data_IF_257204049445
#
_entry.id   IF_257204049445
#
_cell.length_a   1.000
_cell.length_b   1.000
_cell.length_c   1.000
_cell.angle_alpha   90.00
_cell.angle_beta   90.00
_cell.angle_gamma   90.00
#
_symmetry.space_group_name_H-M   'P 1'
#
loop_
_entity.id
_entity.type
_entity.pdbx_description
1 polymer ?
#
# COMPACT_ATOMS: atom_id res chain seq x y z
N UNK A 1 25.28 -11.47 8.04
CA UNK A 1 24.64 -10.41 6.57
C UNK A 1 23.98 -10.94 6.31
N UNK A 2 22.41 -10.29 6.07
CA UNK A 2 21.51 -11.30 5.08
C UNK A 2 21.70 -11.62 4.03
N UNK A 3 21.42 -12.94 3.72
CA UNK A 3 21.49 -13.73 2.31
C UNK A 3 20.59 -13.03 1.11
N UNK A 4 19.90 -11.78 1.21
CA UNK A 4 18.91 -11.43 0.45
C UNK A 4 18.72 -9.66 1.02
N UNK A 5 17.82 -9.20 0.12
CA UNK A 5 17.60 -7.85 0.16
C UNK A 5 15.99 -7.57 -0.06
N UNK A 6 14.96 -7.00 0.76
CA UNK A 6 13.66 -6.59 0.41
C UNK A 6 13.75 -5.58 -0.08
N UNK A 7 13.06 -5.55 -1.30
CA UNK A 7 12.56 -4.42 -2.20
C UNK A 7 11.41 -4.36 -2.15
N UNK A 8 10.61 -3.38 -2.37
CA UNK A 8 9.36 -2.92 -2.78
C UNK A 8 9.28 -1.59 -3.88
N UNK A 9 8.07 -1.86 -4.35
CA UNK A 9 7.41 -0.90 -5.38
C UNK A 9 7.25 0.62 -4.60
N UNK A 10 6.88 1.95 -4.62
CA UNK A 10 6.83 2.93 -3.72
C UNK A 10 5.19 3.26 -3.75
N UNK A 11 4.15 2.15 -4.08
CA UNK A 11 3.05 2.01 -3.32
C UNK A 11 3.35 1.14 -2.37
N UNK A 12 4.02 0.94 -1.55
CA UNK A 12 4.19 0.38 0.32
C UNK A 12 3.97 2.11 1.04
N UNK A 13 3.91 2.95 0.42
CA UNK A 13 4.45 4.58 1.29
C UNK A 13 4.52 4.38 2.53
N UNK A 14 5.73 3.69 2.57
CA UNK A 14 6.43 3.40 3.97
C UNK A 14 7.64 4.87 3.69
N UNK A 15 7.20 5.60 5.10
CA UNK A 15 8.23 6.62 5.15
C UNK A 15 9.52 6.58 4.92
N UNK A 16 10.63 7.27 4.68
CA UNK A 16 11.88 7.54 4.05
C UNK A 16 12.85 6.79 4.99
N UNK A 17 12.91 7.54 6.02
CA UNK A 17 13.59 6.80 7.47
C UNK A 17 13.67 5.70 7.96
N UNK A 18 12.15 5.32 7.82
CA UNK A 18 11.48 3.73 8.25
C UNK A 18 12.03 2.65 7.13
N UNK A 19 12.00 2.84 6.21
CA UNK A 19 12.50 2.42 4.95
C UNK A 19 14.27 1.97 4.95
N UNK A 20 14.46 2.69 5.23
CA UNK A 20 16.27 3.22 5.96
C UNK A 20 16.98 2.09 6.44
N UNK A 21 15.98 2.57 7.38
CA UNK A 21 16.33 1.81 9.02
C UNK A 21 15.84 0.69 9.25
N UNK A 22 15.05 0.11 8.04
CA UNK A 22 14.88 -1.33 8.12
C UNK A 22 15.07 -2.44 6.88
N UNK A 23 16.45 -1.24 6.17
CA UNK A 23 17.47 -1.77 4.85
C UNK A 23 16.10 -2.15 3.90
N UNK A 24 15.57 -1.85 3.51
CA UNK A 24 14.52 -1.18 2.43
C UNK A 24 14.51 -0.77 1.76
N UNK A 25 14.63 -1.35 0.23
CA UNK A 25 14.87 -0.50 -1.16
C UNK A 25 13.66 -0.40 -1.87
N UNK A 26 12.98 1.24 -2.19
CA UNK A 26 11.96 1.63 -2.41
C UNK A 26 12.09 1.97 -4.04
N UNK A 27 11.56 1.22 -5.27
CA UNK A 27 11.81 1.23 -6.62
C UNK A 27 10.54 2.99 -6.46
N UNK A 28 10.60 3.84 -7.26
CA UNK A 28 9.72 5.05 -7.28
C UNK A 28 8.33 5.06 -8.47
N UNK A 29 7.12 5.33 -8.27
CA UNK A 29 6.53 4.96 -9.27
C UNK A 29 6.97 6.96 -9.68
N UNK A 30 6.23 7.34 -10.69
CA UNK A 30 6.11 8.71 -11.70
C UNK A 30 4.53 8.76 -11.28
N UNK A 31 4.79 10.44 -11.25
CA UNK A 31 3.27 11.33 -11.18
C UNK A 31 3.10 12.42 -11.63
N UNK A 32 2.15 12.65 -12.06
CA UNK A 32 2.21 14.47 -13.11
C UNK A 32 0.87 14.81 -12.92
N UNK A 33 0.72 15.84 -13.34
CA UNK A 33 -0.25 17.13 -13.39
C UNK A 33 -0.62 17.49 -14.95
N UNK A 34 0.54 17.12 -15.45
CA UNK A 34 -0.13 17.75 -17.25
C UNK A 34 -0.14 16.39 -18.13
N UNK A 35 0.24 15.29 -17.75
CA UNK A 35 0.31 14.31 -18.45
C UNK A 35 1.88 14.30 -19.06
N UNK A 36 2.51 15.25 -18.95
CA UNK A 36 4.04 15.38 -20.01
C UNK A 36 5.11 15.49 -19.23
N UNK A 37 4.64 15.98 -18.02
CA UNK A 37 6.11 16.24 -17.16
C UNK A 37 5.87 15.01 -15.57
N UNK A 38 6.30 13.98 -16.10
CA UNK A 38 6.34 13.21 -14.78
C UNK A 38 7.80 12.65 -13.89
N UNK A 39 7.20 13.23 -12.60
CA UNK A 39 8.63 13.37 -11.51
C UNK A 39 8.41 11.71 -10.45
N UNK A 40 9.20 11.84 -10.12
CA UNK A 40 9.97 10.74 -9.33
C UNK A 40 9.26 10.24 -7.69
N UNK A 41 8.01 9.85 -7.61
CA UNK A 41 7.54 10.21 -6.11
C UNK A 41 9.14 10.08 -5.13
N UNK A 42 8.66 11.26 -4.43
CA UNK A 42 9.67 11.11 -2.91
C UNK A 42 10.78 11.20 -3.22
N UNK A 43 11.46 11.28 -4.58
CA UNK A 43 12.94 12.01 -5.14
C UNK A 43 12.47 13.15 -5.89
N UNK A 44 11.39 13.75 -6.86
CA UNK A 44 11.93 14.89 -7.61
C UNK A 44 10.31 15.98 -6.65
N UNK A 45 9.63 15.13 -6.13
CA UNK A 45 8.43 15.63 -5.62
C UNK A 45 7.95 15.02 -4.03
N UNK A 46 8.31 15.72 -3.38
CA UNK A 46 7.50 15.13 -1.89
C UNK A 46 6.05 14.27 -2.04
N UNK A 47 5.70 14.08 -0.99
CA UNK A 47 4.05 13.62 -0.77
C UNK A 47 3.66 14.30 -0.38
N UNK A 48 3.69 15.36 0.77
CA UNK A 48 2.93 16.72 1.20
C UNK A 48 2.94 17.81 0.28
N UNK A 49 3.86 18.09 -0.48
CA UNK A 49 3.83 18.79 -1.36
C UNK A 49 2.90 18.37 -2.41
N UNK A 50 2.83 17.36 -3.15
CA UNK A 50 1.72 16.51 -4.25
C UNK A 50 0.67 17.04 -3.94
N UNK A 51 -0.23 16.38 -2.42
CA UNK A 51 -1.39 16.54 -1.74
C UNK A 51 -1.34 18.51 -1.70
N UNK A 52 -0.44 18.97 -1.53
CA UNK A 52 -0.90 20.79 -1.75
C UNK A 52 -1.24 20.89 -2.99
N UNK A 53 -0.75 20.99 -3.99
CA UNK A 53 -0.93 20.73 -5.79
C UNK A 53 -2.45 20.52 -5.46
N UNK A 54 -3.14 19.36 -4.85
CA UNK A 54 -3.65 18.62 -5.42
C UNK A 54 -5.14 19.60 -4.69
N UNK A 55 -5.09 20.11 -3.47
CA UNK A 55 -5.96 20.67 -2.65
C UNK A 55 -6.00 22.01 -3.55
N UNK A 56 -4.96 22.64 -4.12
CA UNK A 56 -4.80 23.88 -4.51
C UNK A 56 -5.57 24.19 -5.95
N UNK A 57 -5.36 23.07 -6.82
CA UNK A 57 -5.72 22.77 -8.33
C UNK A 57 -7.11 22.17 -8.13
N UNK A 58 -7.92 22.45 -7.68
CA UNK A 58 -9.72 21.70 -7.34
C UNK A 58 -9.60 21.45 -9.13
N UNK A 59 -10.37 20.27 -9.22
CA UNK A 59 -10.70 19.60 -11.09
C UNK A 59 -9.91 19.08 -12.04
N UNK A 60 -8.71 19.29 -11.07
CA UNK A 60 -7.00 18.99 -11.64
C UNK A 60 -7.17 17.13 -11.35
N UNK A 61 -7.38 15.98 -12.27
CA UNK A 61 -6.94 14.94 -11.87
C UNK A 61 -5.27 14.56 -12.52
N UNK A 62 -4.52 14.34 -11.87
CA UNK A 62 -2.99 13.86 -11.64
C UNK A 62 -3.03 12.51 -12.22
N UNK A 63 -2.31 11.84 -12.81
CA UNK A 63 -1.82 11.15 -13.37
C UNK A 63 -0.82 10.05 -13.27
N UNK A 64 -0.28 8.60 -13.01
CA UNK A 64 0.53 8.10 -12.28
C UNK A 64 1.47 7.03 -13.23
N UNK A 65 2.54 7.00 -13.11
CA UNK A 65 2.72 5.69 -14.36
C UNK A 65 3.73 4.82 -13.23
N UNK A 66 3.75 3.61 -13.39
CA UNK A 66 4.39 3.02 -12.72
C UNK A 66 5.99 2.56 -12.81
N UNK A 67 6.90 2.30 -11.99
CA UNK A 67 8.45 2.02 -12.47
C UNK A 67 8.38 1.18 -14.08
N UNK A 68 9.11 1.26 -14.69
CA UNK A 68 10.02 0.96 -15.85
C UNK A 68 10.80 -0.56 -15.72
N UNK A 69 10.82 -1.51 -16.61
CA UNK A 69 11.68 -2.60 -16.45
C UNK A 69 13.17 -2.35 -15.97
N UNK A 70 13.54 -1.07 -17.13
CA UNK A 70 14.83 -0.72 -16.26
C UNK A 70 15.26 -0.25 -15.30
N UNK A 71 14.32 0.91 -14.77
CA UNK A 71 13.96 1.03 -13.04
C UNK A 71 14.57 -0.16 -11.80
N UNK A 72 13.69 -1.28 -12.47
CA UNK A 72 14.05 -2.44 -11.15
C UNK A 72 15.26 -3.03 -11.70
N UNK A 73 15.82 -3.23 -13.01
CA UNK A 73 17.03 -3.82 -13.43
C UNK A 73 18.23 -2.54 -12.54
N UNK A 74 18.30 -1.61 -12.47
CA UNK A 74 19.01 -0.58 -11.74
C UNK A 74 19.27 -0.92 -10.37
N UNK A 75 17.86 -1.44 -9.38
CA UNK A 75 17.80 -1.72 -8.56
C UNK A 75 18.53 -3.42 -8.39
N UNK A 76 18.00 -4.29 -8.70
CA UNK A 76 18.37 -5.71 -8.77
C UNK A 76 19.57 -5.87 -9.48
N UNK A 77 20.40 -5.41 -10.23
CA UNK A 77 21.71 -5.90 -11.10
C UNK A 77 23.07 -5.86 -9.50
N UNK A 78 22.77 -4.99 -9.06
CA UNK A 78 23.80 -4.04 -7.82
C UNK A 78 24.14 -5.34 -6.78
N UNK A 79 22.55 -5.63 -6.67
CA UNK A 79 22.51 -6.83 -5.28
C UNK A 79 23.18 -8.45 -5.94
N UNK A 80 22.20 -8.19 -7.02
CA UNK A 80 22.77 -9.50 -7.42
C UNK A 80 24.32 -9.70 -7.72
N UNK A 81 24.79 -8.90 -8.31
CA UNK A 81 26.73 -8.37 -8.26
C UNK A 81 27.50 -8.70 -6.86
N UNK A 82 26.47 -8.50 -5.85
CA UNK A 82 26.72 -8.77 -4.42
C UNK A 82 26.97 -10.20 -4.08
N UNK A 83 26.47 -11.31 -4.80
CA UNK A 83 26.02 -12.49 -4.64
C UNK A 83 24.79 -12.55 -3.16
N UNK A 84 23.51 -11.40 -3.58
CA UNK A 84 22.98 -11.47 -2.63
C UNK A 84 21.55 -11.78 -3.55
N UNK A 85 20.40 -12.78 -3.51
CA UNK A 85 19.00 -12.75 -3.23
C UNK A 85 18.46 -11.40 -3.23
N UNK A 86 17.09 -11.59 -3.94
CA UNK A 86 16.15 -10.12 -3.84
C UNK A 86 14.80 -10.53 -3.38
N UNK A 87 13.91 -10.60 -2.53
CA UNK A 87 12.47 -10.88 -2.31
C UNK A 87 12.11 -9.35 -2.68
N UNK A 88 11.42 -8.92 -3.97
CA UNK A 88 10.91 -7.66 -4.10
C UNK A 88 9.12 -8.18 -4.12
N UNK A 89 8.54 -6.93 -3.36
CA UNK A 89 6.85 -7.22 -3.10
C UNK A 89 6.58 -5.83 -3.82
N UNK A 90 5.32 -6.04 -4.93
CA UNK A 90 4.89 -5.31 -5.51
C UNK A 90 3.27 -5.13 -5.11
N UNK A 91 2.93 -3.95 -5.51
CA UNK A 91 1.08 -3.37 -5.41
C UNK A 91 0.40 -4.37 -6.36
N UNK A 92 -0.86 -5.04 -5.36
CA UNK A 92 -1.74 -5.96 -6.35
C UNK A 92 -1.52 -5.70 -7.97
N UNK A 93 -1.82 -6.68 -8.73
CA UNK A 93 -1.37 -6.55 -10.00
C UNK A 93 -2.33 -6.46 -10.98
N UNK A 94 -3.95 -6.36 -9.79
CA UNK A 94 -4.89 -5.50 -10.63
C UNK A 94 -5.01 -4.31 -10.55
N UNK A 95 -4.03 -3.70 -9.75
CA UNK A 95 -3.78 -2.01 -9.98
C UNK A 95 -3.21 -1.20 -10.92
N UNK A 96 -2.09 -2.05 -10.78
CA UNK A 96 -0.61 -1.75 -11.40
C UNK A 96 0.14 -2.95 -12.50
N UNK A 97 0.65 -2.54 -13.11
CA UNK A 97 1.45 -3.72 -13.88
C UNK A 97 2.82 -3.80 -13.70
N UNK A 98 3.21 -3.40 -12.61
CA UNK A 98 4.34 -3.21 -11.39
C UNK A 98 4.39 -4.14 -11.50
N UNK A 99 3.96 -5.49 -10.92
CA UNK A 99 4.38 -6.63 -10.72
C UNK A 99 5.31 -6.90 -11.82
N UNK A 100 4.52 -6.95 -13.47
CA UNK A 100 5.03 -7.27 -14.37
C UNK A 100 6.85 -6.53 -14.61
N UNK A 101 6.48 -5.05 -14.54
CA UNK A 101 7.72 -4.63 -14.70
C UNK A 101 8.61 -5.60 -13.99
N UNK A 102 8.42 -5.47 -12.64
CA UNK A 102 9.67 -6.56 -11.81
C UNK A 102 9.76 -7.59 -12.57
N UNK A 103 8.96 -8.53 -12.91
CA UNK A 103 9.00 -10.03 -13.26
C UNK A 103 9.84 -9.83 -14.65
N UNK A 104 9.43 -9.10 -15.35
CA UNK A 104 10.32 -8.98 -16.64
C UNK A 104 11.74 -8.37 -16.58
N UNK A 105 12.28 -7.48 -15.38
CA UNK A 105 13.28 -7.39 -15.10
C UNK A 105 14.47 -8.39 -14.78
N UNK A 106 13.35 -9.24 -13.48
CA UNK A 106 13.78 -10.54 -13.07
C UNK A 106 14.49 -11.46 -14.40
N UNK A 107 13.69 -11.48 -15.58
CA UNK A 107 13.42 -12.98 -16.58
C UNK A 107 15.05 -11.92 -17.41
N UNK A 108 15.28 -11.19 -17.46
CA UNK A 108 16.45 -10.44 -18.42
C UNK A 108 17.79 -10.59 -17.64
N UNK A 109 17.69 -10.17 -16.12
CA UNK A 109 18.85 -10.57 -15.12
C UNK A 109 19.15 -12.31 -15.46
N UNK A 110 18.10 -12.69 -14.60
CA UNK A 110 18.86 -14.63 -15.18
C UNK A 110 19.40 -14.72 -16.33
N UNK A 111 18.90 -14.30 -17.75
CA UNK A 111 19.73 -14.40 -19.21
C UNK A 111 21.42 -14.08 -18.51
N UNK A 112 21.43 -13.26 -18.04
CA UNK A 112 23.39 -13.06 -17.30
C UNK A 112 23.20 -13.24 -16.38
N UNK A 113 22.71 -13.53 -15.14
CA UNK A 113 23.02 -14.26 -14.34
C UNK A 113 21.91 -15.27 -13.60
N UNK A 114 22.29 -16.10 -14.44
CA UNK A 114 21.36 -17.57 -14.28
C UNK A 114 21.15 -18.04 -12.95
N UNK A 115 21.93 -17.73 -11.78
CA UNK A 115 21.73 -18.69 -10.35
C UNK A 115 22.04 -17.25 -9.59
N UNK A 116 20.96 -16.08 -9.87
CA UNK A 116 20.97 -15.36 -9.30
C UNK A 116 19.38 -15.71 -8.71
N UNK A 117 19.19 -15.41 -7.21
CA UNK A 117 17.92 -15.73 -6.46
C UNK A 117 17.08 -14.59 -6.35
N UNK A 118 16.09 -14.27 -7.39
CA UNK A 118 14.97 -13.11 -7.36
C UNK A 118 13.73 -13.79 -6.93
N UNK A 119 12.82 -13.17 -6.05
CA UNK A 119 11.56 -13.57 -5.82
C UNK A 119 10.35 -12.42 -6.20
N UNK A 120 9.24 -12.32 -7.20
CA UNK A 120 8.94 -11.13 -7.29
C UNK A 120 7.37 -11.57 -6.66
N UNK A 121 7.16 -10.71 -5.86
CA UNK A 121 5.70 -11.32 -4.80
C UNK A 121 4.64 -10.09 -5.40
N UNK A 122 3.32 -10.32 -5.53
CA UNK A 122 2.09 -9.96 -5.78
C UNK A 122 1.62 -9.47 -4.30
N UNK A 123 1.62 -8.69 -3.80
CA UNK A 123 1.24 -8.49 -1.93
C UNK A 123 -0.60 -8.78 -1.97
N UNK A 124 -1.10 -8.57 -3.09
CA UNK A 124 -2.30 -8.45 -3.02
C UNK A 124 -3.07 -7.20 -2.38
N UNK A 125 -2.11 -6.31 -1.79
CA UNK A 125 -2.39 -5.38 -1.35
C UNK A 125 -1.86 -3.64 -1.74
N UNK A 126 -2.17 -2.28 -0.99
CA UNK A 126 -1.59 -1.16 -1.80
C UNK A 126 -1.15 -0.34 -0.23
N UNK A 127 -0.94 0.20 -0.78
CA UNK A 127 -0.24 1.70 -0.01
C UNK A 127 -0.17 1.37 1.97
N UNK A 128 -0.27 1.76 2.83
CA UNK A 128 0.54 1.69 4.34
C UNK A 128 0.35 0.28 4.39
N UNK A 129 -0.84 -0.28 3.77
CA UNK A 129 -1.15 -1.82 4.21
C UNK A 129 0.26 -2.72 3.29
N UNK A 130 0.57 -2.47 2.17
CA UNK A 130 1.60 -3.00 1.50
C UNK A 130 3.09 -2.89 2.14
N UNK A 131 3.31 -1.45 3.06
CA UNK A 131 4.05 -1.02 3.94
C UNK A 131 4.17 -1.95 5.09
N UNK A 132 3.09 -2.42 5.40
CA UNK A 132 3.31 -3.17 6.76
C UNK A 132 4.02 -4.94 6.62
N UNK A 133 3.05 -5.02 5.26
CA UNK A 133 3.41 -6.60 4.43
C UNK A 133 5.14 -6.62 4.17
N UNK A 134 5.61 -5.97 3.91
CA UNK A 134 7.21 -5.47 3.67
C UNK A 134 8.09 -5.26 4.58
N UNK A 135 7.38 -4.65 5.99
CA UNK A 135 8.03 -4.53 7.09
C UNK A 135 8.33 -6.12 7.75
N UNK A 136 7.35 -6.69 7.56
CA UNK A 136 6.90 -7.78 8.15
C UNK A 136 8.18 -9.39 6.80
N UNK A 137 8.61 -8.58 6.08
CA UNK A 137 9.70 -9.71 5.28
C UNK A 137 10.84 -8.81 5.28
N UNK A 138 11.00 -7.62 6.26
CA UNK A 138 12.49 -7.08 6.97
C UNK A 138 12.88 -7.76 8.05
N UNK A 139 11.59 -7.58 8.80
CA UNK A 139 12.40 -8.51 10.15
C UNK A 139 12.13 -10.30 10.02
N UNK A 140 11.38 -10.58 9.06
CA UNK A 140 12.09 -11.90 8.87
C UNK A 140 13.17 -11.71 8.26
N UNK A 141 14.07 -11.25 7.61
CA UNK A 141 15.29 -11.15 6.45
C UNK A 141 16.28 -10.96 7.75
N UNK A 142 15.90 -9.82 8.62
CA UNK A 142 16.79 -9.67 9.95
C UNK A 142 17.09 -10.97 10.88
N UNK A 143 16.22 -11.30 11.43
CA UNK A 143 16.03 -12.95 12.43
C UNK A 143 16.80 -13.68 11.53
N UNK A 144 17.21 -13.71 9.84
CA UNK A 144 18.13 -14.78 9.48
C UNK A 144 16.99 -15.90 8.89
N UNK A 145 15.57 -15.90 8.90
CA UNK A 145 14.60 -16.95 7.79
C UNK A 145 15.34 -16.51 6.65
N UNK A 146 15.53 -18.28 6.68
CA UNK A 146 16.02 -17.93 4.63
C UNK A 146 15.30 -17.66 3.46
N UNK A 147 15.80 -17.34 2.83
CA UNK A 147 14.66 -16.53 1.31
C UNK A 147 13.45 -17.80 1.42
N UNK A 148 13.82 -18.50 0.97
CA UNK A 148 12.36 -19.51 0.72
C UNK A 148 11.57 -19.36 1.88
N UNK A 149 11.57 -19.60 3.02
CA UNK A 149 10.42 -19.94 3.86
C UNK A 149 9.99 -18.53 4.51
N UNK A 150 10.59 -17.15 4.16
CA UNK A 150 10.41 -15.79 3.88
C UNK A 150 9.59 -15.25 3.16
N UNK A 151 10.00 -16.23 1.75
CA UNK A 151 8.61 -16.28 0.29
C UNK A 151 7.09 -16.69 0.66
N UNK A 152 7.53 -18.06 1.32
CA UNK A 152 5.94 -18.93 1.58
C UNK A 152 5.76 -18.17 2.35
N UNK A 153 6.30 -17.87 3.64
CA UNK A 153 5.42 -16.98 4.53
C UNK A 153 4.73 -16.07 4.03
N UNK A 154 5.21 -14.85 3.23
CA UNK A 154 4.50 -13.90 2.34
C UNK A 154 2.82 -14.34 1.64
N UNK A 155 3.44 -15.14 1.13
CA UNK A 155 2.55 -15.66 0.28
C UNK A 155 1.71 -16.25 0.92
N UNK A 156 1.37 -17.17 2.22
CA UNK A 156 0.48 -17.27 2.92
C UNK A 156 -0.46 -16.08 3.80
N UNK A 157 0.70 -15.00 4.17
CA UNK A 157 0.33 -14.07 4.28
C UNK A 157 -0.79 -13.11 3.93
N UNK A 158 -0.40 -12.70 2.51
CA UNK A 158 -0.93 -11.83 1.44
C UNK A 158 -2.66 -11.83 1.24
N UNK A 159 -3.23 -13.31 1.30
CA UNK A 159 -4.19 -13.73 1.75
C UNK A 159 -5.14 -12.82 2.59
N UNK A 160 -4.34 -12.86 3.67
CA UNK A 160 -5.23 -12.28 4.90
C UNK A 160 -5.08 -11.02 5.30
N UNK A 161 -4.73 -9.77 3.96
CA UNK A 161 -4.62 -8.40 3.68
C UNK A 161 -6.38 -7.66 3.71
N UNK A 162 -6.65 -7.21 4.32
CA UNK A 162 -7.83 -6.21 3.86
C UNK A 162 -7.94 -4.93 4.38
N UNK A 163 -8.56 -4.04 3.28
CA UNK A 163 -8.24 -2.48 3.90
C UNK A 163 -10.04 -2.04 3.67
N UNK A 164 -9.99 -1.33 4.48
CA UNK A 164 -11.45 -0.65 4.96
C UNK A 164 -11.52 1.02 4.83
N UNK A 165 -11.56 1.51 4.07
CA UNK A 165 -11.84 3.11 3.68
C UNK A 165 -12.42 3.56 3.45
N UNK A 166 -12.88 4.73 3.27
CA UNK A 166 -13.55 6.17 2.54
C UNK A 166 -13.06 7.18 1.87
N UNK A 167 -13.38 7.51 1.02
CA UNK A 167 -12.35 9.05 0.24
C UNK A 167 -13.77 9.94 0.26
N UNK A 168 -12.63 10.87 -0.30
CA UNK A 168 -13.38 12.26 -0.59
C UNK A 168 -14.83 12.42 -1.69
N UNK A 169 -14.15 12.02 -2.74
CA UNK A 169 -14.80 11.42 -4.31
C UNK A 169 -14.20 10.31 -4.76
N UNK A 170 -15.28 10.05 -5.12
CA UNK A 170 -15.57 8.85 -6.59
C UNK A 170 -14.65 9.43 -7.89
N UNK A 171 -14.34 10.59 -8.15
CA UNK A 171 -14.09 11.16 -9.33
C UNK A 171 -12.42 10.67 -9.42
N UNK A 172 -11.57 10.98 -8.48
CA UNK A 172 -10.23 10.31 -8.83
C UNK A 172 -10.08 8.98 -9.31
N UNK A 173 -11.23 7.61 -8.45
CA UNK A 173 -11.41 6.58 -8.82
C UNK A 173 -11.87 6.15 -10.80
N UNK A 174 -12.67 7.12 -11.09
CA UNK A 174 -13.24 7.17 -12.46
C UNK A 174 -12.14 7.54 -13.24
N UNK A 175 -11.76 8.63 -13.60
CA UNK A 175 -10.58 9.73 -13.49
C UNK A 175 -9.02 8.49 -14.42
N UNK A 176 -8.47 8.08 -12.99
CA UNK A 176 -7.48 6.81 -12.82
C UNK A 176 -7.71 5.71 -13.19
N UNK A 177 -9.17 5.26 -13.99
CA UNK A 177 -9.31 3.75 -14.58
C UNK A 177 -9.74 2.49 -13.35
N UNK A 178 -9.48 3.42 -12.11
CA UNK A 178 -8.98 1.65 -10.75
C UNK A 178 -10.94 1.96 -10.16
N UNK A 179 -11.41 2.68 -10.77
CA UNK A 179 -12.83 1.95 -9.87
C UNK A 179 -13.66 0.78 -10.17
N UNK A 180 -12.71 -0.12 -10.90
CA UNK A 180 -12.94 -1.24 -10.87
C UNK A 180 -14.30 -1.72 -10.69
N UNK A 181 -14.88 -2.56 -9.70
CA UNK A 181 -16.36 -3.24 -8.71
C UNK A 181 -16.85 -1.98 -8.07
N UNK A 182 -17.08 -1.02 -7.79
CA UNK A 182 -17.39 0.68 -7.80
C UNK A 182 -18.01 1.01 -8.59
N UNK A 183 -17.95 0.98 -10.29
CA UNK A 183 -18.92 1.66 -11.23
C UNK A 183 -20.07 1.79 -11.14
N UNK A 184 -20.87 0.86 -10.57
CA UNK A 184 -22.20 0.78 -10.30
C UNK A 184 -22.60 2.07 -8.84
N UNK A 185 -21.72 2.46 -8.13
CA UNK A 185 -21.67 3.76 -7.46
C UNK A 185 -21.46 5.35 -8.15
N UNK A 186 -20.90 5.06 -9.25
CA UNK A 186 -20.68 6.10 -9.97
C UNK A 186 -22.07 6.91 -10.64
N UNK A 187 -22.71 6.04 -10.88
CA UNK A 187 -24.30 6.97 -11.35
C UNK A 187 -25.07 7.56 -9.93
N UNK A 188 -24.94 7.51 -8.72
CA UNK A 188 -25.28 7.43 -7.58
C UNK A 188 -25.02 9.03 -7.12
N UNK A 189 -25.83 10.07 -6.29
CA UNK A 189 -25.96 11.07 -6.14
C UNK A 189 -24.70 11.94 -5.76
N UNK A 190 -25.37 12.70 -5.81
CA UNK A 190 -23.84 13.64 -5.48
C UNK A 190 -23.45 13.90 -4.01
N UNK A 191 -22.18 14.20 -3.69
CA UNK A 191 -22.14 14.19 -2.17
C UNK A 191 -22.22 12.71 -1.42
N UNK A 192 -22.34 12.10 -1.18
CA UNK A 192 -21.77 10.55 -0.94
C UNK A 192 -20.57 10.10 -0.72
N UNK A 193 -20.35 9.87 0.51
CA UNK A 193 -18.84 9.30 0.74
C UNK A 193 -18.73 7.50 0.60
N UNK A 194 -18.06 6.64 -0.09
CA UNK A 194 -18.30 5.57 -0.32
C UNK A 194 -17.52 4.98 0.69
N UNK A 195 -18.09 3.84 0.98
CA UNK A 195 -17.38 2.87 2.30
C UNK A 195 -16.84 1.49 0.94
N UNK A 196 -15.64 1.13 1.11
CA UNK A 196 -14.87 0.49 0.11
C UNK A 196 -14.37 -0.37 0.88
N UNK A 197 -13.94 -1.98 0.87
CA UNK A 197 -13.47 -2.73 1.15
C UNK A 197 -12.12 -3.34 -0.12
N UNK A 198 -11.03 -3.53 -0.12
CA UNK A 198 -10.03 -4.20 -0.42
C UNK A 198 -10.20 -5.54 -0.10
N UNK A 199 -10.22 -6.09 -0.74
CA UNK A 199 -9.85 -7.77 -0.68
C UNK A 199 -9.52 -8.49 -1.61
N UNK A 200 -8.43 -9.54 -1.43
CA UNK A 200 -7.94 -10.35 -2.66
C UNK A 200 -7.69 -9.95 -3.85
N UNK A 201 -6.63 -8.23 -3.60
CA UNK A 201 -6.21 -7.52 -4.46
C UNK A 201 -7.12 -6.12 -5.28
N UNK A 202 -8.47 -6.25 -4.99
CA UNK A 202 -9.63 -5.35 -5.58
C UNK A 202 -10.44 -4.65 -4.53
N UNK A 203 -11.08 -3.80 -4.93
CA UNK A 203 -11.68 -3.27 -4.33
C UNK A 203 -13.23 -3.03 -4.43
N UNK A 204 -14.09 -3.18 -3.51
CA UNK A 204 -15.68 -4.09 -3.35
C UNK A 204 -16.32 -2.69 -2.65
N UNK A 205 -17.84 -2.45 -3.13
CA UNK A 205 -19.09 -1.85 -2.44
C UNK A 205 -18.64 -2.40 -1.05
N UNK A 206 -18.86 -1.92 0.07
CA UNK A 206 -19.31 -1.80 1.37
C UNK A 206 -20.01 -0.61 1.79
N UNK A 207 -21.22 0.00 1.47
CA UNK A 207 -22.02 1.08 1.32
C UNK A 207 -21.77 2.04 0.98
N UNK A 208 -22.12 3.07 1.35
CA UNK A 208 -22.34 4.64 1.23
C UNK A 208 -22.72 5.25 2.62
N UNK A 209 -22.32 6.36 2.71
CA UNK A 209 -22.39 7.33 3.54
C UNK A 209 -22.90 9.24 3.39
N UNK A 210 -23.34 9.48 3.75
CA UNK A 210 -23.92 10.68 3.65
C UNK A 210 -23.05 12.11 4.13
N UNK A 211 -21.72 11.60 5.01
CA UNK A 211 -21.29 12.84 5.66
C UNK A 211 -19.68 12.32 5.70
N UNK A 212 -18.58 12.82 5.92
CA UNK A 212 -17.44 12.23 6.40
C UNK A 212 -16.99 11.80 7.65
N UNK A 213 -18.11 12.22 9.03
CA UNK A 213 -17.80 12.12 9.85
C UNK A 213 -18.57 10.55 10.00
N UNK A 214 -19.42 10.04 9.28
CA UNK A 214 -20.07 9.00 9.58
C UNK A 214 -19.71 7.89 8.65
N UNK A 215 -18.96 8.20 7.53
CA UNK A 215 -18.15 7.94 6.48
C UNK A 215 -16.78 6.66 7.28
N UNK A 216 -16.24 7.78 8.13
CA UNK A 216 -14.91 7.23 8.99
C UNK A 216 -15.55 6.61 10.16
N UNK A 217 -16.82 6.34 10.84
CA UNK A 217 -17.34 5.58 11.85
C UNK A 217 -17.33 4.44 11.41
N UNK A 218 -18.24 4.51 10.30
CA UNK A 218 -18.70 2.51 9.52
C UNK A 218 -17.32 2.13 9.13
N UNK A 219 -16.05 2.78 8.57
CA UNK A 219 -15.46 2.11 8.47
C UNK A 219 -14.36 1.18 9.29
N UNK A 220 -14.89 1.83 10.27
CA UNK A 220 -14.63 1.30 11.93
C UNK A 220 -15.43 -0.12 11.95
N UNK A 221 -16.50 0.59 12.10
CA UNK A 221 -17.84 -0.91 11.80
C UNK A 221 -17.31 -2.22 11.24
N UNK A 222 -17.14 -1.88 10.18
CA UNK A 222 -16.62 -2.73 9.04
C UNK A 222 -15.59 -3.47 9.63
N UNK A 223 -14.22 -3.08 10.46
CA UNK A 223 -13.31 -3.96 10.74
C UNK A 223 -13.86 -4.49 11.72
N UNK A 224 -14.86 -4.00 12.59
CA UNK A 224 -15.00 -4.61 13.83
C UNK A 224 -15.75 -6.06 14.02
N UNK A 225 -17.55 -5.72 12.65
CA UNK A 225 -17.94 -6.60 12.07
C UNK A 225 -17.08 -7.54 11.46
N UNK A 226 -16.16 -7.63 10.31
CA UNK A 226 -15.30 -8.55 10.00
C UNK A 226 -14.45 -9.49 10.34
N UNK A 227 -13.95 -8.55 12.07
CA UNK A 227 -13.19 -9.34 12.87
C UNK A 227 -14.03 -10.30 13.90
N UNK A 228 -15.31 -10.03 14.27
CA UNK A 228 -16.04 -10.22 15.09
C UNK A 228 -16.87 -11.86 14.18
N UNK A 229 -16.76 -11.56 13.45
CA UNK A 229 -17.66 -12.75 12.23
C UNK A 229 -16.85 -13.74 12.18
N UNK A 230 -15.29 -13.35 11.63
CA UNK A 230 -14.52 -14.10 11.66
C UNK A 230 -13.87 -14.88 13.11
N UNK A 231 -13.48 -14.20 14.33
CA UNK A 231 -13.51 -14.77 15.47
C UNK A 231 -12.02 -14.49 15.47
N UNK A 232 -11.33 -13.14 15.01
CA UNK A 232 -10.11 -12.87 14.84
C UNK A 232 -9.46 -12.72 16.28
N UNK A 233 -7.91 -13.26 16.46
CA UNK A 233 -7.70 -13.10 17.53
C UNK A 233 -6.61 -11.72 17.35
N UNK A 234 -6.97 -10.56 17.57
CA UNK A 234 -6.45 -9.24 17.11
C UNK A 234 -5.22 -9.61 17.71
N UNK A 235 -4.47 -10.25 18.73
CA UNK A 235 -2.98 -10.16 18.89
C UNK A 235 -1.90 -10.83 17.64
N UNK A 236 -2.43 -11.66 17.17
CA UNK A 236 -1.88 -12.72 15.80
C UNK A 236 -2.19 -11.35 14.76
N UNK A 237 -2.67 -10.12 14.30
CA UNK A 237 -2.65 -9.61 13.35
C UNK A 237 -1.75 -8.57 13.46
N UNK A 238 -1.62 -7.47 12.88
CA UNK A 238 -1.29 -6.09 12.76
C UNK A 238 -2.69 -4.95 11.88
N UNK A 239 -2.25 -3.60 12.44
CA UNK A 239 -3.06 -2.38 12.10
C UNK A 239 -2.07 -1.23 11.66
N UNK A 240 -2.77 -0.48 10.75
CA UNK A 240 -2.38 0.26 10.40
C UNK A 240 -3.26 1.58 9.33
N UNK A 241 -3.07 2.68 9.97
CA UNK A 241 -4.55 4.27 9.18
C UNK A 241 -3.21 4.30 8.29
N UNK A 242 -3.79 4.29 6.94
CA UNK A 242 -3.47 5.36 6.13
C UNK A 242 -4.32 7.01 5.49
N UNK A 243 -4.05 7.90 5.36
CA UNK A 243 -4.44 8.89 5.55
C UNK A 243 -4.04 10.06 4.29
N UNK A 244 -4.80 10.75 4.16
CA UNK A 244 -4.17 11.75 2.66
C UNK A 244 -3.71 12.81 3.31
N UNK A 245 -4.35 14.01 2.85
CA UNK A 245 -4.10 15.11 3.47
C UNK A 245 -3.98 15.89 4.60
N UNK A 246 -5.28 15.69 5.40
CA UNK A 246 -5.92 15.81 6.96
C UNK A 246 -5.36 15.04 7.65
N UNK A 247 -4.27 15.49 7.91
CA UNK A 247 -3.21 15.10 9.37
C UNK A 247 -4.06 15.05 10.77
N UNK A 248 -4.63 16.66 11.16
CA UNK A 248 -5.81 16.23 12.24
C UNK A 248 -6.63 15.41 11.99
N UNK A 249 -7.89 15.27 10.97
CA UNK A 249 -8.65 14.32 10.67
C UNK A 249 -8.22 12.33 11.30
N UNK A 250 -6.57 12.48 10.48
CA UNK A 250 -6.04 10.99 10.71
C UNK A 250 -5.86 10.75 12.00
N UNK A 251 -5.28 11.77 12.92
CA UNK A 251 -5.50 11.60 14.64
C UNK A 251 -6.46 11.54 15.40
N UNK A 252 -7.58 12.13 15.07
CA UNK A 252 -9.00 11.85 15.61
C UNK A 252 -9.17 10.17 15.01
N UNK A 253 -9.18 9.92 14.02
CA UNK A 253 -9.49 8.39 13.74
C UNK A 253 -9.00 7.41 14.09
N UNK A 254 -7.99 7.55 14.19
CA UNK A 254 -6.68 6.85 14.99
C UNK A 254 -6.92 6.28 16.46
N UNK A 255 -7.61 7.87 17.41
CA UNK A 255 -8.48 8.01 18.91
C UNK A 255 -9.47 6.68 18.66
N UNK A 256 -10.31 7.25 17.89
CA UNK A 256 -11.70 6.57 17.62
C UNK A 256 -11.17 5.27 17.04
N UNK A 257 -10.74 4.44 16.56
CA UNK A 257 -10.65 3.39 15.83
C UNK A 257 -9.80 2.74 17.18
N UNK A 258 -8.66 3.30 18.32
CA UNK A 258 -8.15 2.26 19.16
C UNK A 258 -9.06 2.17 20.37
N UNK A 259 -9.95 3.53 20.56
CA UNK A 259 -11.22 3.74 21.77
C UNK A 259 -11.94 2.27 21.52
N UNK A 260 -12.45 2.61 20.39
CA UNK A 260 -13.49 0.94 19.53
C UNK A 260 -13.19 -0.15 19.52
N UNK A 261 -11.38 -0.59 19.51
CA UNK A 261 -10.96 -1.79 19.86
C UNK A 261 -10.75 -1.75 21.77
N UNK A 262 -11.09 -1.23 22.21
CA UNK A 262 -11.21 -1.54 24.07
C UNK A 262 -10.20 -1.45 24.29
N UNK A 263 -9.37 -0.83 23.56
CA UNK A 263 -7.35 -1.20 24.58
C UNK A 263 -6.56 -2.53 24.21
N UNK A 264 -7.07 -3.45 23.27
CA UNK A 264 -6.70 -4.68 22.72
C UNK A 264 -5.33 -4.54 22.18
N UNK A 265 -5.16 -2.80 21.29
CA UNK A 265 -3.99 -2.38 20.17
C UNK A 265 -4.07 -1.19 21.12
N UNK A 266 -2.28 -1.17 20.93
CA UNK A 266 -1.85 0.30 21.49
C UNK A 266 -2.34 0.96 19.97
N UNK A 267 -1.46 2.73 20.53
CA UNK A 267 -1.13 3.45 19.64
C UNK A 267 0.19 3.00 18.42
N UNK A 268 1.32 2.74 19.36
CA UNK A 268 2.51 1.87 18.91
C UNK A 268 2.56 0.82 17.98
N UNK A 269 1.21 0.02 18.18
CA UNK A 269 1.05 -1.01 17.36
C UNK A 269 -0.37 -1.10 16.25
N UNK A 270 -0.58 0.58 15.92
CA UNK A 270 -1.39 1.15 14.58
C UNK A 270 -0.88 2.41 14.26
N UNK A 271 0.17 1.98 13.34
CA UNK A 271 0.56 3.23 12.69
C UNK A 271 0.19 3.44 12.08
N UNK A 272 -0.06 5.26 11.81
CA UNK A 272 -1.01 5.82 10.98
C UNK A 272 0.55 6.59 9.50
N UNK A 273 0.31 6.66 8.77
CA UNK A 273 1.33 6.75 7.52
C UNK A 273 0.47 7.73 6.45
N UNK A 274 1.07 8.58 6.24
CA UNK A 274 0.22 9.57 4.83
C UNK A 274 0.67 8.84 3.84
N UNK A 275 -0.49 7.99 3.08
CA UNK A 275 -1.01 7.67 1.90
C UNK A 275 0.06 8.28 0.65
N UNK A 276 1.06 7.83 -0.40
CA UNK A 276 2.31 8.15 -1.15
C UNK A 276 0.79 9.24 -2.32
N UNK A 277 1.74 9.97 -3.11
CA UNK A 277 0.98 10.38 -4.28
C UNK A 277 0.84 9.40 -5.55
N UNK A 278 1.23 8.20 -5.51
CA UNK A 278 0.98 7.84 -6.97
C UNK A 278 -0.64 6.94 -6.15
N UNK A 279 -1.03 6.47 -5.04
CA UNK A 279 -2.22 6.05 -4.79
C UNK A 279 -2.73 7.42 -4.44
N UNK A 280 -2.74 8.45 -4.25
CA UNK A 280 -3.63 9.78 -3.92
C UNK A 280 -3.96 9.73 -5.23
N UNK A 281 -3.55 9.79 -6.53
CA UNK A 281 -3.66 10.14 -7.87
C UNK A 281 -5.00 9.62 -8.15
N UNK A 282 -5.44 8.31 -7.36
CA UNK A 282 -6.76 7.73 -7.81
C UNK A 282 -7.84 7.84 -6.72
N UNK A 283 -6.92 7.94 -5.40
CA UNK A 283 -8.50 7.94 -4.66
C UNK A 283 -8.63 9.42 -3.88
N UNK A 284 -7.72 10.62 -4.64
CA UNK A 284 -8.06 12.16 -4.63
C UNK A 284 -7.14 12.35 -2.64
N UNK A 285 -7.25 14.06 -2.40
CA UNK A 285 -6.38 14.09 -1.61
C UNK A 285 -7.07 14.13 0.34
N UNK A 286 -8.43 12.98 0.15
CA UNK A 286 -9.09 12.56 1.30
C UNK A 286 -9.20 11.35 1.52
N UNK A 287 -8.73 10.62 1.33
CA UNK A 287 -8.54 9.11 1.73
C UNK A 287 -8.48 9.00 2.88
N UNK A 288 -9.30 7.39 3.64
CA UNK A 288 -8.78 7.56 5.42
C UNK A 288 -9.28 6.05 5.08
N UNK A 289 -8.63 5.27 6.05
CA UNK A 289 -8.72 4.22 6.67
C UNK A 289 -8.14 3.01 7.05
N UNK A 290 -8.27 2.04 7.60
CA UNK A 290 -7.40 1.26 8.12
C UNK A 290 -7.33 -0.48 7.43
N UNK A 291 -5.92 -0.81 7.18
CA UNK A 291 -5.18 -1.90 7.36
C UNK A 291 -5.03 -2.62 7.83
N UNK A 292 -5.78 -4.11 7.80
CA UNK A 292 -5.14 -5.52 8.36
C UNK A 292 -5.28 -6.50 7.91
N UNK A 293 -3.52 -7.19 8.20
CA UNK A 293 -3.01 -8.10 8.19
C UNK A 293 -2.64 -9.20 8.77
N UNK A 294 -2.78 -10.69 9.42
CA UNK A 294 -1.59 -11.72 10.16
C UNK A 294 -0.78 -10.75 10.15
N UNK A 295 0.35 -11.11 11.45
CA UNK A 295 1.66 -11.31 11.49
C UNK A 295 2.13 -12.08 11.20
N UNK A 296 3.74 -12.30 10.43
CA UNK A 296 4.20 -13.48 10.28
C UNK A 296 4.31 -14.75 11.72
N UNK A 297 4.61 -15.77 11.07
CA UNK A 297 4.83 -17.01 12.21
C UNK A 297 6.09 -17.31 12.29
N UNK A 298 6.84 -16.83 11.73
CA UNK A 298 8.63 -17.52 11.98
C UNK A 298 9.85 -16.78 12.98
N UNK A 299 9.10 -15.62 13.20
CA UNK A 299 10.28 -15.08 14.02
C UNK A 299 9.14 -13.81 15.13
#
# INVERSE_FOLDING_TARGET
MSEYCIISDGSCDLPKDLAAKENITVVPFYVSFDEKNYMKEGVDIGVRDFYQKMVDNKGVFPKSSLPSVQDYMEVFEPIIKQGKGIVCICITSKFSGSLQSATNAKNILLETYPDAKIEVIDSMVNTVLQGLFVLEAAKMCKAGVPMEACVNELLDMRESGRIFFTIGSIDYLKHGGRIGKLSGLAASVLGIKPLITLKDGEIYNSGVSRSRKASMAKVIELLKQYTAERKIDMKKWQLCIGFGYDREEAAAFQKQLLSALGGIITEAECPCFQIGATISVHTGPYPIGVGFIRKQTLC
#
